data_IF_954016061577
#
_entry.id   IF_954016061577
#
_cell.length_a   1.000
_cell.length_b   1.000
_cell.length_c   1.000
_cell.angle_alpha   90.00
_cell.angle_beta   90.00
_cell.angle_gamma   90.00
#
_symmetry.space_group_name_H-M   'P 1'
#
loop_
_entity.id
_entity.type
_entity.pdbx_description
1 polymer ?
#
# COMPACT_ATOMS: atom_id res chain seq x y z
N UNK A 1 24.85 -30.85 24.70
CA UNK A 1 24.66 -29.46 24.80
C UNK A 1 23.82 -29.10 23.20
N UNK A 2 22.67 -28.89 23.64
CA UNK A 2 21.25 -28.51 22.60
C UNK A 2 21.66 -27.06 22.32
N UNK A 3 21.65 -26.36 21.16
CA UNK A 3 21.76 -25.39 20.75
C UNK A 3 20.23 -24.46 20.81
N UNK A 4 19.78 -23.83 21.92
CA UNK A 4 18.54 -23.31 21.45
C UNK A 4 18.78 -22.49 20.09
N UNK A 5 17.61 -22.91 19.02
CA UNK A 5 17.41 -21.87 18.25
C UNK A 5 17.12 -20.45 18.61
N UNK A 6 18.14 -19.61 18.04
CA UNK A 6 17.78 -18.34 18.26
C UNK A 6 16.99 -17.74 17.02
N UNK A 7 15.89 -17.60 17.65
CA UNK A 7 14.58 -16.38 17.50
C UNK A 7 15.24 -15.34 16.57
N UNK A 8 15.95 -15.67 15.10
CA UNK A 8 15.84 -14.33 14.28
C UNK A 8 14.43 -14.06 14.21
N UNK A 9 14.29 -12.98 14.95
CA UNK A 9 13.36 -11.98 14.76
C UNK A 9 13.42 -11.94 12.77
N UNK A 10 12.34 -11.43 12.21
CA UNK A 10 12.59 -11.41 10.86
C UNK A 10 12.05 -9.99 11.27
N UNK A 11 12.79 -9.10 10.37
CA UNK A 11 12.57 -7.44 10.71
C UNK A 11 12.12 -7.31 9.54
N UNK A 12 10.40 -7.26 9.68
CA UNK A 12 9.67 -6.79 8.99
C UNK A 12 10.29 -5.44 9.06
N UNK A 13 10.66 -4.74 7.55
CA UNK A 13 11.07 -3.48 7.20
C UNK A 13 9.93 -2.79 7.42
N UNK A 14 9.61 -1.88 8.61
CA UNK A 14 8.57 -1.05 8.57
C UNK A 14 8.86 0.50 7.86
N UNK A 15 8.44 0.13 6.11
CA UNK A 15 8.64 1.22 5.93
C UNK A 15 7.42 2.21 6.21
N UNK A 16 8.03 2.97 7.21
CA UNK A 16 7.87 4.47 7.47
C UNK A 16 7.04 5.29 6.02
N UNK A 17 6.32 5.30 5.53
CA UNK A 17 5.94 6.13 4.64
C UNK A 17 6.23 7.53 5.01
N UNK A 18 7.73 7.71 4.73
CA UNK A 18 7.99 8.97 5.05
C UNK A 18 7.41 9.44 3.46
N UNK A 19 5.67 9.91 4.19
CA UNK A 19 5.28 11.30 3.22
C UNK A 19 6.05 12.48 3.95
N UNK A 20 6.71 13.10 2.77
CA UNK A 20 7.60 14.36 3.22
C UNK A 20 6.95 15.09 4.08
N UNK A 21 7.28 15.27 5.47
CA UNK A 21 6.88 16.01 6.24
C UNK A 21 6.19 17.74 5.54
N UNK A 22 5.04 17.72 6.21
CA UNK A 22 4.62 19.19 5.15
C UNK A 22 4.99 20.64 5.60
N UNK A 23 5.85 20.82 5.41
CA UNK A 23 6.96 22.39 5.08
C UNK A 23 6.18 22.94 4.21
N UNK A 24 6.01 24.44 4.30
CA UNK A 24 4.88 25.17 2.88
C UNK A 24 6.46 25.00 2.37
N UNK A 25 5.57 24.65 0.79
CA UNK A 25 6.37 24.62 -0.47
C UNK A 25 7.10 26.15 -0.49
N UNK A 26 8.10 26.19 -0.06
CA UNK A 26 9.14 27.65 -1.08
C UNK A 26 8.99 27.46 -2.62
N UNK A 27 8.54 28.65 -3.02
CA UNK A 27 8.63 28.78 -4.24
C UNK A 27 9.69 28.51 -4.90
N UNK A 28 11.40 29.13 -4.81
CA UNK A 28 12.69 28.99 -4.76
C UNK A 28 12.95 28.24 -4.64
N UNK A 29 12.53 26.90 -4.49
CA UNK A 29 13.06 25.62 -4.88
C UNK A 29 12.42 24.62 -5.96
N UNK A 30 11.94 25.87 -6.53
CA UNK A 30 11.44 25.09 -7.63
C UNK A 30 11.76 25.56 -9.18
N UNK A 31 11.62 24.85 -10.22
CA UNK A 31 12.53 25.66 -11.29
C UNK A 31 11.18 26.21 -12.06
N UNK A 32 10.48 25.82 -11.43
CA UNK A 32 8.78 25.90 -12.07
C UNK A 32 7.94 26.66 -11.52
N UNK A 33 7.58 27.53 -11.02
CA UNK A 33 5.62 27.90 -10.27
C UNK A 33 4.58 28.53 -11.37
N UNK A 34 3.78 27.79 -11.38
CA UNK A 34 2.82 28.26 -11.92
C UNK A 34 1.25 28.61 -10.99
N UNK A 35 1.29 29.78 -11.26
CA UNK A 35 0.47 30.68 -10.43
C UNK A 35 -0.91 31.07 -10.52
N UNK A 36 -1.14 30.24 -12.07
CA UNK A 36 -2.18 31.25 -13.00
C UNK A 36 -2.81 29.60 -13.49
N UNK A 37 -3.56 30.05 -14.66
CA UNK A 37 -4.55 28.72 -15.48
C UNK A 37 -3.38 28.48 -16.79
N UNK A 38 -3.15 27.21 -16.94
CA UNK A 38 -2.15 27.24 -18.46
C UNK A 38 -2.96 26.30 -18.57
N UNK A 39 -2.85 25.85 -20.16
CA UNK A 39 -3.37 24.59 -20.67
C UNK A 39 -2.48 24.54 -21.93
N UNK A 40 -1.77 23.57 -21.55
CA UNK A 40 -0.30 23.25 -23.04
C UNK A 40 0.07 21.96 -22.17
N UNK A 41 0.16 21.21 -23.32
CA UNK A 41 1.18 19.89 -23.40
C UNK A 41 2.80 20.29 -22.71
N UNK A 42 3.17 19.26 -21.76
CA UNK A 42 4.75 19.46 -21.47
C UNK A 42 5.14 18.36 -21.07
N UNK A 43 6.38 18.24 -20.78
CA UNK A 43 7.27 17.01 -20.61
C UNK A 43 8.45 18.52 -19.86
N UNK A 44 8.33 17.52 -18.60
CA UNK A 44 9.05 18.68 -17.46
C UNK A 44 10.61 18.14 -18.09
N UNK A 45 11.34 19.08 -18.30
CA UNK A 45 12.80 18.84 -18.25
C UNK A 45 13.86 17.88 -17.50
N UNK A 46 14.90 17.09 -17.47
CA UNK A 46 15.42 17.01 -16.84
C UNK A 46 15.99 16.83 -15.33
N UNK A 47 15.44 16.76 -14.42
CA UNK A 47 15.76 17.28 -12.81
C UNK A 47 15.19 17.79 -13.07
N UNK A 48 14.20 18.85 -13.24
CA UNK A 48 13.59 19.79 -12.58
C UNK A 48 12.08 19.79 -11.78
N UNK A 49 11.67 20.70 -11.35
CA UNK A 49 11.20 20.58 -9.96
C UNK A 49 10.01 21.39 -10.59
N UNK A 50 8.74 20.89 -10.57
CA UNK A 50 7.35 22.36 -10.70
C UNK A 50 6.37 22.51 -9.75
N UNK A 51 6.20 23.70 -9.34
CA UNK A 51 5.04 23.59 -8.41
C UNK A 51 4.20 24.42 -9.04
N UNK A 52 2.86 23.61 -9.20
CA UNK A 52 1.50 24.52 -9.29
C UNK A 52 1.03 24.72 -7.81
N UNK A 53 0.63 26.47 -7.88
CA UNK A 53 0.46 27.08 -6.22
C UNK A 53 -1.02 26.86 -6.48
N UNK A 54 -1.65 27.16 -5.18
CA UNK A 54 -3.35 27.33 -4.71
C UNK A 54 -3.90 28.13 -6.03
N UNK A 55 -3.29 28.87 -6.45
CA UNK A 55 -4.00 29.67 -7.79
C UNK A 55 -3.78 29.34 -9.00
N UNK A 56 -2.79 28.70 -9.41
CA UNK A 56 -2.33 27.48 -10.05
C UNK A 56 -3.00 26.79 -11.07
N UNK A 57 -3.03 26.42 -12.07
CA UNK A 57 -3.65 25.12 -12.90
C UNK A 57 -3.16 24.87 -13.96
N UNK A 58 -3.34 23.47 -14.35
CA UNK A 58 -2.74 23.10 -15.61
C UNK A 58 -3.44 22.13 -16.22
N UNK A 59 -3.85 22.27 -17.33
CA UNK A 59 -4.70 21.38 -18.43
C UNK A 59 -3.75 21.02 -19.32
N UNK A 60 -3.85 19.55 -19.41
CA UNK A 60 -3.58 19.10 -21.27
C UNK A 60 -2.57 17.49 -20.94
N UNK A 61 -1.62 17.78 -21.93
CA UNK A 61 -0.99 16.29 -21.94
C UNK A 61 0.39 16.33 -21.15
N UNK A 62 0.44 15.53 -19.83
CA UNK A 62 1.18 16.18 -18.97
C UNK A 62 2.52 14.74 -18.95
N UNK A 63 3.98 14.78 -19.16
CA UNK A 63 4.92 14.05 -19.04
C UNK A 63 6.12 14.13 -18.48
N UNK A 64 5.63 13.85 -16.88
CA UNK A 64 6.59 14.44 -15.70
C UNK A 64 8.23 13.67 -16.01
N UNK A 65 8.04 12.21 -15.61
CA UNK A 65 9.59 11.38 -15.77
C UNK A 65 9.67 10.80 -17.19
N UNK A 66 9.94 11.57 -18.31
CA UNK A 66 10.37 10.69 -19.92
C UNK A 66 11.92 10.60 -20.60
N UNK A 67 12.05 9.56 -20.33
CA UNK A 67 13.34 9.05 -20.47
C UNK A 67 14.50 9.56 -19.40
N UNK A 68 13.86 10.47 -18.35
CA UNK A 68 14.62 11.56 -17.55
C UNK A 68 13.45 11.66 -16.04
N UNK A 69 14.78 12.37 -15.69
CA UNK A 69 13.82 12.26 -13.66
C UNK A 69 13.04 14.00 -13.88
N UNK A 70 11.98 13.46 -13.33
CA UNK A 70 11.08 15.08 -13.24
C UNK A 70 10.00 14.99 -12.38
N UNK A 71 9.15 16.22 -11.28
CA UNK A 71 8.90 16.31 -10.28
C UNK A 71 7.94 17.30 -10.33
N UNK A 72 6.14 17.07 -9.91
CA UNK A 72 5.05 18.34 -9.95
C UNK A 72 5.10 18.02 -8.26
N UNK A 73 4.60 19.39 -8.09
CA UNK A 73 3.93 18.98 -6.76
C UNK A 73 2.76 20.23 -6.81
N UNK A 74 1.43 19.56 -6.47
CA UNK A 74 0.01 20.38 -6.94
C UNK A 74 -0.35 21.00 -5.72
N UNK A 75 -0.67 21.80 -5.39
CA UNK A 75 -1.27 22.78 -4.55
C UNK A 75 -2.38 23.16 -4.82
N UNK A 76 -2.65 23.79 -6.30
CA UNK A 76 -3.75 23.94 -7.05
C UNK A 76 -4.40 23.16 -8.12
N UNK A 77 -4.44 23.34 -9.39
CA UNK A 77 -4.85 21.80 -9.95
C UNK A 77 -4.12 21.21 -10.93
N UNK A 78 -3.90 20.21 -11.11
CA UNK A 78 -3.16 19.40 -12.48
C UNK A 78 -4.20 18.20 -12.78
N UNK A 79 -4.70 18.58 -14.29
CA UNK A 79 -5.43 17.47 -15.27
C UNK A 79 -4.87 16.83 -16.09
N UNK A 80 -4.75 15.63 -16.10
CA UNK A 80 -4.28 15.05 -17.10
C UNK A 80 -4.87 14.20 -17.81
N UNK A 81 -4.48 14.74 -19.47
CA UNK A 81 -5.85 14.41 -20.56
C UNK A 81 -4.97 12.95 -20.53
N UNK A 82 -5.36 11.99 -22.04
CA UNK A 82 -5.18 11.42 -22.55
C UNK A 82 -4.00 11.51 -23.29
N UNK A 83 -3.06 10.38 -22.71
CA UNK A 83 -1.29 10.37 -23.10
C UNK A 83 -0.32 11.16 -22.53
N UNK A 84 -0.96 11.48 -21.11
CA UNK A 84 -0.30 11.87 -19.98
C UNK A 84 0.71 10.49 -19.68
N UNK A 85 1.66 10.86 -18.92
CA UNK A 85 2.45 9.63 -18.38
C UNK A 85 3.05 10.12 -16.66
N UNK A 86 2.53 9.48 -15.82
CA UNK A 86 3.97 10.32 -14.63
C UNK A 86 5.21 9.53 -14.74
N UNK A 87 5.07 7.95 -15.27
CA UNK A 87 6.69 7.91 -16.00
C UNK A 87 6.87 6.72 -16.93
N UNK A 88 7.85 6.99 -18.14
CA UNK A 88 7.35 6.80 -19.17
C UNK A 88 8.99 6.45 -19.71
N UNK A 89 9.70 5.51 -20.09
CA UNK A 89 10.52 4.65 -20.35
C UNK A 89 12.06 4.32 -19.77
N UNK A 90 12.83 3.44 -19.58
CA UNK A 90 13.61 2.64 -18.66
C UNK A 90 14.57 3.83 -17.93
N UNK A 91 14.72 4.87 -18.57
CA UNK A 91 15.44 6.19 -17.39
C UNK A 91 14.26 7.00 -16.86
N UNK A 92 13.30 6.80 -17.50
CA UNK A 92 12.22 7.69 -16.97
C UNK A 92 11.79 7.47 -15.19
N UNK A 93 12.10 8.50 -14.75
CA UNK A 93 11.54 8.50 -13.08
C UNK A 93 10.64 9.82 -13.00
N UNK A 94 9.20 9.59 -12.68
CA UNK A 94 8.37 10.93 -12.22
C UNK A 94 7.71 10.69 -11.05
N UNK A 95 7.65 11.96 -10.45
CA UNK A 95 7.11 12.26 -9.01
C UNK A 95 5.83 13.41 -9.13
N UNK A 96 4.76 12.87 -8.65
CA UNK A 96 3.82 13.54 -8.82
C UNK A 96 3.28 13.73 -7.29
N UNK A 97 3.18 15.23 -6.42
CA UNK A 97 3.09 15.06 -5.15
C UNK A 97 1.39 15.77 -4.90
N UNK A 98 0.68 15.61 -4.49
CA UNK A 98 -0.91 16.21 -4.31
C UNK A 98 -0.82 16.55 -2.63
N UNK A 99 -0.71 17.83 -2.35
CA UNK A 99 -1.21 18.17 -0.64
C UNK A 99 -2.06 19.44 -1.04
N UNK A 100 -1.73 19.61 0.51
CA UNK A 100 -2.88 20.96 1.02
C UNK A 100 -4.28 20.54 0.43
N UNK A 101 -4.85 21.64 -0.45
CA UNK A 101 -6.04 21.22 -0.80
C UNK A 101 -6.01 21.05 -2.92
N UNK A 102 -4.71 20.77 -2.80
CA UNK A 102 -4.48 20.08 -4.40
C UNK A 102 -5.77 19.10 -5.24
N UNK A 103 -5.44 19.43 -6.43
CA UNK A 103 -6.66 18.60 -6.76
C UNK A 103 -5.71 17.60 -8.32
N UNK A 104 -5.62 17.01 -8.50
CA UNK A 104 -5.01 16.02 -9.50
C UNK A 104 -6.44 15.39 -10.26
N UNK A 105 -6.76 15.62 -11.16
CA UNK A 105 -7.40 15.03 -12.27
C UNK A 105 -6.81 13.94 -13.05
N UNK A 106 -7.14 12.56 -13.31
CA UNK A 106 -6.60 11.79 -14.45
C UNK A 106 -7.83 11.32 -15.02
N UNK A 107 -8.04 11.82 -16.12
CA UNK A 107 -9.43 12.33 -16.85
C UNK A 107 -9.40 11.28 -17.72
N UNK A 108 -7.98 9.96 -17.80
CA UNK A 108 -8.39 9.21 -18.76
C UNK A 108 -7.41 7.81 -18.47
N UNK A 109 -7.03 6.70 -19.03
CA UNK A 109 -6.47 5.51 -18.64
C UNK A 109 -4.62 6.41 -18.72
N UNK A 110 -4.51 6.93 -17.39
CA UNK A 110 -2.98 6.85 -17.69
C UNK A 110 -1.69 5.85 -16.84
N UNK A 111 -1.10 5.51 -17.44
CA UNK A 111 0.36 4.61 -16.87
C UNK A 111 0.75 5.47 -15.40
N UNK A 112 0.35 5.00 -14.31
CA UNK A 112 1.78 5.19 -13.76
C UNK A 112 2.94 5.06 -14.28
N UNK A 113 3.72 4.42 -14.27
CA UNK A 113 4.82 3.90 -15.22
C UNK A 113 4.72 3.03 -16.17
N UNK A 114 5.47 3.03 -17.48
CA UNK A 114 5.49 3.15 -18.50
C UNK A 114 6.70 2.43 -19.13
N UNK A 115 6.78 1.20 -20.15
CA UNK A 115 8.02 1.49 -21.13
C UNK A 115 9.25 1.13 -20.31
N UNK A 116 9.18 0.69 -19.28
CA UNK A 116 10.54 0.25 -18.02
C UNK A 116 10.82 1.40 -17.28
N UNK A 117 9.76 2.46 -16.98
CA UNK A 117 9.86 3.61 -16.15
C UNK A 117 9.45 3.28 -14.45
N UNK A 118 10.11 4.21 -14.26
CA UNK A 118 9.64 4.36 -12.66
C UNK A 118 8.31 5.44 -11.92
N UNK A 119 7.23 5.18 -11.89
CA UNK A 119 6.48 6.01 -11.40
C UNK A 119 6.16 6.40 -9.96
N UNK A 120 5.89 7.81 -9.48
CA UNK A 120 5.59 7.93 -8.40
C UNK A 120 4.21 8.64 -8.03
N UNK A 121 3.45 8.58 -7.25
CA UNK A 121 2.11 9.52 -7.43
C UNK A 121 2.21 9.48 -5.23
N UNK A 122 2.48 10.48 -5.01
CA UNK A 122 2.08 10.98 -3.38
C UNK A 122 0.96 11.55 -3.18
N UNK A 123 0.14 11.39 -2.46
CA UNK A 123 -1.15 11.99 -2.05
C UNK A 123 -1.04 12.38 -0.36
N UNK A 124 -0.88 13.57 0.15
CA UNK A 124 -0.33 14.10 1.36
C UNK A 124 -1.39 14.51 1.94
N UNK A 125 -2.35 15.39 1.02
CA UNK A 125 -3.41 15.97 0.88
C UNK A 125 -4.44 16.23 -0.30
N UNK A 126 -5.70 16.95 0.00
CA UNK A 126 -6.50 17.77 -1.17
C UNK A 126 -7.01 16.00 -1.74
N UNK A 127 -7.08 16.07 -3.28
CA UNK A 127 -8.28 15.13 -4.35
C UNK A 127 -7.27 14.31 -5.16
N UNK A 128 -6.87 13.37 -5.13
CA UNK A 128 -6.60 12.57 -6.43
C UNK A 128 -7.44 11.51 -7.16
N UNK A 129 -8.08 12.28 -8.36
CA UNK A 129 -9.30 11.17 -8.85
C UNK A 129 -8.93 10.88 -10.35
N UNK A 130 -8.66 9.66 -10.42
CA UNK A 130 -8.07 8.60 -11.45
C UNK A 130 -9.70 7.91 -11.99
N UNK A 131 -10.14 9.02 -13.07
CA UNK A 131 -10.98 8.82 -13.63
C UNK A 131 -11.62 7.64 -15.01
N UNK A 132 -10.59 7.70 -15.70
CA UNK A 132 -10.08 6.33 -16.06
C UNK A 132 -9.77 5.00 -15.57
N UNK A 133 -9.45 4.20 -16.26
CA UNK A 133 -8.91 2.95 -15.93
C UNK A 133 -7.27 3.22 -15.12
N UNK A 134 -7.21 2.81 -13.78
CA UNK A 134 -5.53 3.22 -13.15
C UNK A 134 -4.49 2.11 -13.28
N UNK A 135 -3.66 2.23 -14.05
CA UNK A 135 -2.80 1.60 -14.58
C UNK A 135 -1.45 1.27 -14.06
N UNK A 136 -0.94 0.76 -13.11
CA UNK A 136 0.24 1.11 -12.17
C UNK A 136 1.56 0.69 -13.37
N UNK A 137 1.28 -0.62 -13.73
CA UNK A 137 2.08 -0.74 -14.71
C UNK A 137 1.35 -1.01 -16.88
N UNK A 138 2.02 -0.41 -17.62
CA UNK A 138 1.36 -0.69 -18.87
C UNK A 138 1.47 -2.24 -19.29
N UNK A 139 2.94 -2.95 -19.02
CA UNK A 139 3.15 -4.09 -19.39
C UNK A 139 3.41 -4.29 -20.47
N UNK A 140 4.31 -4.31 -21.12
CA UNK A 140 4.79 -4.43 -22.91
C UNK A 140 5.99 -5.39 -22.82
N UNK A 141 6.20 -6.37 -21.61
CA UNK A 141 7.15 -6.85 -21.50
C UNK A 141 8.16 -5.97 -20.96
N UNK A 142 8.52 -5.29 -20.28
CA UNK A 142 9.38 -4.71 -19.70
C UNK A 142 8.65 -4.01 -17.88
N UNK A 143 9.58 -4.50 -17.07
CA UNK A 143 9.53 -4.17 -16.13
C UNK A 143 9.75 -2.65 -15.60
N UNK A 144 8.25 -2.35 -14.90
CA UNK A 144 7.55 -1.05 -14.92
C UNK A 144 7.93 -0.75 -13.34
N UNK A 145 7.77 0.08 -12.99
CA UNK A 145 7.33 0.41 -11.38
C UNK A 145 7.13 1.82 -11.01
N UNK A 146 5.90 1.11 -10.20
CA UNK A 146 4.62 2.11 -10.10
C UNK A 146 4.22 2.38 -8.42
N UNK A 147 4.61 3.34 -8.18
CA UNK A 147 4.25 3.29 -6.39
C UNK A 147 3.45 4.37 -6.26
N UNK A 148 2.28 4.21 -5.57
CA UNK A 148 1.33 5.45 -4.99
C UNK A 148 1.37 5.62 -3.38
N UNK A 149 2.08 6.13 -2.91
CA UNK A 149 2.11 6.60 -1.02
C UNK A 149 0.93 7.10 -0.79
N UNK A 150 0.16 7.58 0.17
CA UNK A 150 -0.94 7.91 0.77
C UNK A 150 -1.34 7.97 2.61
N UNK A 151 -0.97 9.22 2.56
CA UNK A 151 -1.06 9.60 3.89
C UNK A 151 -1.91 10.31 4.24
N UNK A 152 -2.85 10.96 3.67
CA UNK A 152 -3.62 12.20 4.04
C UNK A 152 -4.41 11.94 2.50
N UNK A 153 -5.47 13.29 2.34
CA UNK A 153 -6.46 13.70 1.37
C UNK A 153 -7.42 12.42 1.17
N UNK A 154 -8.06 12.99 -0.18
CA UNK A 154 -8.92 11.54 -0.68
C UNK A 154 -8.35 11.15 -2.02
N UNK A 155 -8.46 9.64 -2.02
CA UNK A 155 -8.08 9.19 -3.55
C UNK A 155 -9.37 8.57 -4.22
N UNK A 156 -9.61 8.72 -5.70
CA UNK A 156 -10.85 7.88 -5.97
C UNK A 156 -10.71 7.12 -7.42
N UNK A 157 -10.42 6.00 -7.12
CA UNK A 157 -10.63 5.45 -8.52
C UNK A 157 -11.66 4.68 -9.30
N UNK A 158 -12.04 5.63 -9.84
CA UNK A 158 -13.90 5.92 -10.69
C UNK A 158 -14.05 4.31 -11.26
N UNK A 159 -12.61 3.84 -12.06
CA UNK A 159 -13.00 2.59 -12.95
C UNK A 159 -12.12 1.12 -12.44
N UNK A 160 -11.50 0.53 -13.20
CA UNK A 160 -10.46 -0.64 -12.44
C UNK A 160 -9.06 -0.26 -12.41
N UNK A 161 -8.42 -0.99 -11.46
CA UNK A 161 -7.27 -0.80 -11.05
C UNK A 161 -6.74 -2.18 -11.26
N UNK A 162 -5.46 -1.94 -11.77
CA UNK A 162 -4.67 -2.73 -12.51
C UNK A 162 -3.15 -2.16 -11.69
N UNK A 163 -2.65 -3.08 -10.62
CA UNK A 163 -1.44 -2.73 -9.96
C UNK A 163 -0.35 -3.57 -10.51
N UNK A 164 -0.45 -4.82 -11.40
CA UNK A 164 0.79 -5.14 -12.34
C UNK A 164 0.51 -5.29 -13.79
N UNK A 165 -0.06 -4.96 -14.15
CA UNK A 165 0.03 -4.86 -15.46
C UNK A 165 -1.77 -4.61 -16.12
N UNK A 166 -1.83 -4.36 -17.34
CA UNK A 166 -2.40 -4.14 -18.37
C UNK A 166 -2.46 -5.17 -19.28
N UNK A 167 -1.45 -5.22 -19.97
CA UNK A 167 -1.26 -5.71 -21.29
C UNK A 167 -0.51 -7.12 -20.93
N UNK A 168 -0.40 -7.89 -21.67
CA UNK A 168 0.54 -9.19 -21.93
C UNK A 168 1.71 -8.76 -22.59
N UNK A 169 2.71 -9.82 -22.09
CA UNK A 169 2.98 -10.19 -21.01
C UNK A 169 3.03 -9.24 -19.43
N UNK A 170 1.70 -9.49 -18.25
CA UNK A 170 2.11 -8.62 -17.52
C UNK A 170 3.52 -8.98 -16.57
N UNK A 171 4.39 -7.87 -16.36
CA UNK A 171 5.66 -7.88 -15.78
C UNK A 171 6.54 -7.25 -15.02
N UNK A 172 5.36 -6.03 -14.42
CA UNK A 172 5.02 -4.82 -13.63
C UNK A 172 5.45 -5.01 -12.38
N UNK A 173 6.10 -4.08 -11.35
CA UNK A 173 6.10 -4.49 -9.61
C UNK A 173 5.06 -2.88 -9.71
N UNK A 174 3.77 -3.32 -8.59
CA UNK A 174 2.92 -1.93 -8.21
C UNK A 174 2.96 -2.16 -6.74
N UNK A 175 3.18 -1.05 -5.78
CA UNK A 175 3.01 -0.45 -4.96
C UNK A 175 2.03 0.77 -4.49
N UNK A 176 0.93 0.16 -3.50
CA UNK A 176 0.32 1.30 -3.19
C UNK A 176 0.08 0.79 -1.33
N UNK A 177 0.79 2.12 -1.05
CA UNK A 177 0.83 2.13 0.84
C UNK A 177 -0.20 3.26 1.40
N UNK A 178 -1.34 2.91 2.22
CA UNK A 178 -2.03 4.19 2.49
C UNK A 178 -2.05 4.33 4.14
N UNK A 179 -1.30 4.70 4.62
CA UNK A 179 -1.21 5.45 5.98
C UNK A 179 -2.36 5.99 6.95
N UNK A 180 -3.00 7.27 5.84
CA UNK A 180 -4.01 7.68 6.44
C UNK A 180 -4.72 8.68 5.30
N UNK A 181 -6.29 9.48 5.58
CA UNK A 181 -6.91 9.70 4.23
C UNK A 181 -7.75 8.60 4.15
N UNK A 182 -8.31 8.70 2.22
CA UNK A 182 -9.64 8.09 2.01
C UNK A 182 -9.35 7.66 1.09
N UNK A 183 -9.89 6.53 0.70
CA UNK A 183 -8.92 5.76 -1.07
C UNK A 183 -10.38 4.95 -1.58
N UNK A 184 -10.92 5.09 -2.39
CA UNK A 184 -12.16 4.23 -2.69
C UNK A 184 -11.64 3.88 -3.90
N UNK A 185 -12.13 2.76 -4.51
CA UNK A 185 -12.21 2.03 -5.97
C UNK A 185 -13.46 1.79 -6.18
N UNK A 186 -13.82 2.11 -6.67
CA UNK A 186 -15.23 2.12 -7.46
C UNK A 186 -15.60 0.93 -8.53
N UNK A 187 -14.21 0.87 -9.35
CA UNK A 187 -14.07 -0.52 -10.12
C UNK A 187 -13.50 -1.53 -9.62
N UNK A 188 -12.83 -2.74 -10.29
CA UNK A 188 -12.50 -3.58 -9.37
C UNK A 188 -10.64 -3.36 -9.12
N UNK A 189 -10.32 -3.50 -7.83
CA UNK A 189 -9.12 -3.51 -7.62
C UNK A 189 -8.04 -4.76 -7.68
N UNK A 190 -7.43 -4.72 -8.33
CA UNK A 190 -6.56 -6.40 -8.62
C UNK A 190 -5.01 -5.86 -8.59
N UNK A 191 -5.14 -6.72 -7.41
CA UNK A 191 -3.35 -6.80 -6.62
C UNK A 191 -2.63 -7.93 -7.29
N UNK A 192 -2.02 -7.63 -8.44
CA UNK A 192 -0.94 -8.51 -9.24
C UNK A 192 -1.49 -8.68 -10.59
N UNK A 193 -1.47 -10.14 -11.16
CA UNK A 193 -1.31 -10.39 -12.66
C UNK A 193 -1.80 -11.66 -12.50
N UNK A 194 -2.69 -11.75 -13.55
CA UNK A 194 -2.56 -13.62 -14.09
C UNK A 194 -3.48 -12.86 -15.86
N UNK A 195 -3.03 -13.41 -16.89
CA UNK A 195 -1.50 -14.23 -16.27
C UNK A 195 -0.91 -13.52 -16.57
N UNK A 196 0.26 -13.68 -15.89
CA UNK A 196 1.49 -12.73 -15.99
C UNK A 196 2.52 -12.94 -14.59
N UNK A 197 3.77 -12.60 -14.67
CA UNK A 197 4.67 -12.59 -13.10
C UNK A 197 4.82 -11.47 -12.86
N UNK A 198 4.05 -10.33 -12.91
CA UNK A 198 3.93 -9.11 -12.62
C UNK A 198 3.45 -9.13 -11.04
N UNK A 199 3.95 -8.29 -9.95
CA UNK A 199 3.83 -8.88 -8.50
C UNK A 199 3.16 -7.11 -7.56
N UNK A 200 2.34 -7.37 -7.27
CA UNK A 200 1.89 -6.43 -6.29
C UNK A 200 1.58 -6.11 -4.89
N UNK A 201 2.16 -5.21 -4.00
CA UNK A 201 1.93 -5.06 -2.60
C UNK A 201 0.81 -4.02 -2.56
N UNK A 202 -0.26 -4.19 -2.27
CA UNK A 202 -1.18 -3.05 -1.33
C UNK A 202 -1.14 -3.24 0.18
N UNK A 203 -0.95 -2.03 0.64
CA UNK A 203 -0.37 -1.85 2.34
C UNK A 203 -1.00 -1.17 3.01
N UNK A 204 -2.22 -1.30 3.62
CA UNK A 204 -2.19 -0.40 5.17
C UNK A 204 -2.05 -0.42 6.10
N UNK A 205 -1.73 0.51 6.62
CA UNK A 205 -0.97 0.82 8.06
C UNK A 205 -1.90 1.60 9.24
N UNK A 206 -1.71 0.98 10.33
CA UNK A 206 -2.25 1.86 10.92
C UNK A 206 -4.05 1.84 10.72
N UNK A 207 -4.89 2.63 11.64
CA UNK A 207 -6.26 2.63 11.87
C UNK A 207 -6.48 3.96 11.56
N UNK A 208 -5.75 5.30 10.89
CA UNK A 208 -5.92 6.40 10.64
C UNK A 208 -6.88 6.11 8.80
N UNK A 209 -6.55 4.83 8.18
CA UNK A 209 -6.90 5.27 6.57
C UNK A 209 -8.43 4.74 6.40
N UNK A 210 -9.23 5.09 5.65
CA UNK A 210 -10.40 4.21 5.13
C UNK A 210 -9.93 3.80 3.82
N UNK A 211 -10.65 2.94 3.87
CA UNK A 211 -10.32 1.73 2.53
C UNK A 211 -11.66 1.15 2.00
N UNK A 212 -12.35 1.48 0.88
CA UNK A 212 -13.55 1.26 0.32
C UNK A 212 -12.97 0.48 -1.04
N UNK A 213 -13.64 -0.70 -1.54
CA UNK A 213 -13.69 -1.31 -2.65
C UNK A 213 -15.31 -1.56 -2.99
N UNK A 214 -15.41 -0.62 -3.54
CA UNK A 214 -16.85 -0.86 -4.04
C UNK A 214 -17.42 -1.68 -5.40
N UNK A 215 -16.05 -1.54 -6.36
CA UNK A 215 -15.77 -3.24 -6.97
C UNK A 215 -15.17 -3.62 -6.19
N UNK A 216 -14.88 -4.88 -7.17
CA UNK A 216 -14.34 -6.40 -6.73
C UNK A 216 -12.75 -5.97 -6.05
N UNK A 217 -12.60 -6.81 -5.26
CA UNK A 217 -11.14 -7.27 -5.04
C UNK A 217 -10.57 -8.40 -5.49
N UNK A 218 -9.59 -8.85 -6.18
CA UNK A 218 -8.49 -9.61 -6.77
C UNK A 218 -7.56 -10.07 -6.16
N UNK A 219 -6.96 -10.74 -5.54
CA UNK A 219 -5.38 -10.68 -4.81
C UNK A 219 -5.18 -12.05 -5.92
N UNK A 220 -3.99 -11.41 -6.59
CA UNK A 220 -3.22 -12.85 -7.37
C UNK A 220 -2.32 -13.43 -6.97
N UNK A 221 -1.80 -14.62 -7.18
CA UNK A 221 -0.35 -15.31 -6.60
C UNK A 221 0.88 -14.34 -7.20
N UNK A 222 1.54 -14.70 -6.25
CA UNK A 222 2.78 -13.64 -6.11
C UNK A 222 2.86 -12.32 -5.59
N UNK A 223 1.53 -11.86 -5.32
CA UNK A 223 1.20 -10.49 -4.89
C UNK A 223 0.80 -10.66 -3.34
N UNK A 224 0.93 -9.36 -2.48
CA UNK A 224 0.26 -9.03 -1.64
C UNK A 224 -0.61 -8.30 -0.93
N UNK A 225 -1.64 -8.54 0.01
CA UNK A 225 -2.09 -7.16 0.66
C UNK A 225 -1.05 -7.37 2.19
N UNK A 226 -0.91 -6.38 2.57
CA UNK A 226 0.10 -5.86 3.65
C UNK A 226 -0.73 -5.34 4.67
N UNK A 227 -0.64 -5.91 6.16
CA UNK A 227 -1.20 -4.68 7.04
C UNK A 227 -0.16 -4.61 7.96
N UNK A 228 -0.08 -2.98 8.64
CA UNK A 228 1.06 -2.74 9.58
C UNK A 228 -0.38 -2.22 10.92
N UNK A 229 -0.10 -3.00 12.12
CA UNK A 229 -0.61 -3.17 13.45
C UNK A 229 -0.12 -2.01 14.13
N UNK A 230 -0.71 -0.88 13.92
CA UNK A 230 -0.61 0.24 15.36
C UNK A 230 -0.92 0.07 16.83
N UNK A 231 -0.85 1.37 17.30
CA UNK A 231 -1.26 1.06 18.30
C UNK A 231 -2.97 0.94 18.53
N UNK A 232 -3.63 1.76 17.51
CA UNK A 232 -4.83 1.90 17.72
C UNK A 232 -5.39 0.67 16.58
N UNK A 233 -4.66 -0.30 16.73
CA UNK A 233 -4.99 -0.94 15.28
C UNK A 233 -4.56 -0.96 13.92
N UNK A 234 -5.20 -1.79 12.77
CA UNK A 234 -5.20 -1.37 11.80
C UNK A 234 -6.53 -1.22 11.15
N UNK A 235 -7.08 -0.53 9.92
CA UNK A 235 -7.93 0.19 9.23
C UNK A 235 -8.63 -1.72 8.11
N UNK A 236 -9.43 -1.72 8.35
CA UNK A 236 -9.87 -3.21 7.40
C UNK A 236 -10.76 -2.29 6.07
N UNK A 237 -9.75 -3.22 4.83
CA UNK A 237 -10.44 -3.23 3.79
C UNK A 237 -11.80 -3.14 3.44
N UNK A 238 -13.05 -2.49 3.25
CA UNK A 238 -14.41 -2.88 3.08
C UNK A 238 -14.26 -3.10 1.94
N UNK A 239 -15.10 -4.52 1.33
CA UNK A 239 -15.25 -4.73 -0.33
C UNK A 239 -16.84 -4.78 -0.14
N UNK A 240 -17.36 -3.68 -0.45
CA UNK A 240 -18.93 -3.43 -0.13
C UNK A 240 -19.48 -4.29 -1.11
N UNK A 241 -19.17 -4.66 -2.16
CA UNK A 241 -20.06 -5.31 -3.68
C UNK A 241 -19.85 -6.93 -2.71
N UNK A 242 -18.83 -6.97 -2.16
CA UNK A 242 -18.95 -9.12 -1.74
C UNK A 242 -18.42 -9.70 -2.54
N UNK A 243 -17.55 -9.17 -3.55
CA UNK A 243 -17.14 -9.61 -4.86
C UNK A 243 -15.42 -9.94 -4.41
N UNK A 244 -15.29 -10.68 -3.75
CA UNK A 244 -13.58 -11.08 -3.18
C UNK A 244 -13.15 -12.42 -4.19
N UNK A 245 -11.94 -12.32 -4.63
CA UNK A 245 -11.57 -13.34 -5.36
C UNK A 245 -10.09 -13.16 -4.78
N UNK A 246 -9.93 -14.76 -4.14
CA UNK A 246 -8.14 -14.87 -3.65
C UNK A 246 -7.76 -16.10 -4.71
N UNK A 247 -6.98 -15.73 -5.09
CA UNK A 247 -6.30 -16.72 -5.97
C UNK A 247 -4.68 -16.58 -5.73
N UNK A 248 -4.79 -17.07 -4.95
CA UNK A 248 -2.86 -17.83 -3.90
C UNK A 248 -2.11 -16.61 -3.36
N UNK A 249 -2.67 -15.42 -3.46
CA UNK A 249 -1.98 -14.08 -2.85
C UNK A 249 -1.48 -14.13 -1.53
N UNK A 250 -0.61 -13.81 -0.62
CA UNK A 250 -0.45 -13.35 0.34
C UNK A 250 -1.05 -12.22 1.39
N UNK A 251 -1.19 -12.71 2.61
CA UNK A 251 -1.55 -11.73 3.31
C UNK A 251 0.03 -11.81 4.32
N UNK A 252 0.65 -10.40 4.73
CA UNK A 252 1.86 -9.98 5.58
C UNK A 252 1.48 -9.48 6.59
N UNK A 253 1.87 -9.47 7.83
CA UNK A 253 1.48 -9.12 8.65
C UNK A 253 2.58 -8.30 9.61
N UNK A 254 2.57 -7.23 9.82
CA UNK A 254 3.36 -6.18 10.85
C UNK A 254 2.61 -5.60 11.79
N UNK A 255 3.73 -6.02 12.94
CA UNK A 255 3.64 -4.83 13.84
C UNK A 255 4.66 -3.35 14.18
N UNK A 256 4.05 -2.44 14.43
CA UNK A 256 4.36 -1.11 13.99
C UNK A 256 4.28 -0.32 16.22
N UNK A 257 5.52 -0.95 16.90
CA UNK A 257 6.02 -0.43 18.04
C UNK A 257 4.87 -1.36 19.01
N UNK A 258 3.91 -2.08 19.01
CA UNK A 258 3.11 -2.60 19.22
C UNK A 258 3.53 -4.08 19.96
N UNK A 259 2.34 -4.56 21.22
CA UNK A 259 2.73 -6.25 20.78
C UNK A 259 1.42 -6.63 21.34
N UNK A 260 0.66 -7.15 20.43
CA UNK A 260 -0.84 -7.79 20.69
C UNK A 260 -1.08 -8.82 22.38
N UNK A 261 -1.84 -8.86 22.84
CA UNK A 261 -2.12 -9.81 23.85
C UNK A 261 -2.52 -11.12 22.45
N UNK A 262 -2.43 -12.37 23.25
CA UNK A 262 -1.93 -13.58 22.48
C UNK A 262 -4.13 -13.65 22.47
N UNK A 263 -4.18 -14.14 21.14
CA UNK A 263 -5.93 -14.08 21.24
C UNK A 263 -6.69 -12.94 20.16
N UNK A 264 -5.67 -11.75 20.52
CA UNK A 264 -6.29 -10.49 19.72
C UNK A 264 -6.87 -10.68 18.70
N UNK A 265 -7.57 -10.52 17.78
CA UNK A 265 -8.05 -10.05 16.47
C UNK A 265 -8.05 -8.67 15.90
N UNK A 266 -7.66 -8.84 14.71
CA UNK A 266 -7.73 -7.72 13.92
C UNK A 266 -8.20 -7.73 12.50
N UNK A 267 -9.63 -7.43 12.26
CA UNK A 267 -10.23 -6.99 10.98
C UNK A 267 -9.48 -6.59 9.81
N UNK A 268 -9.10 -7.35 8.81
CA UNK A 268 -8.46 -7.55 7.42
C UNK A 268 -8.77 -7.02 6.65
N UNK A 269 -10.09 -7.33 6.30
CA UNK A 269 -10.90 -7.58 5.15
C UNK A 269 -12.69 -7.87 5.12
N UNK A 270 -13.19 -6.87 5.09
CA UNK A 270 -14.82 -7.25 5.35
C UNK A 270 -15.35 -7.20 4.23
N UNK A 271 -15.93 -8.62 3.83
CA UNK A 271 -16.99 -9.30 2.74
C UNK A 271 -17.53 -10.40 3.10
N UNK A 272 -18.67 -10.80 2.81
CA UNK A 272 -19.29 -12.10 2.71
C UNK A 272 -18.79 -12.89 2.21
N UNK A 273 -19.04 -14.29 2.13
CA UNK A 273 -18.43 -15.40 1.70
C UNK A 273 -16.80 -15.92 1.48
N UNK A 274 -15.79 -14.86 2.18
CA UNK A 274 -14.14 -14.87 2.33
C UNK A 274 -13.84 -16.24 2.45
N UNK A 275 -12.88 -17.40 1.54
CA UNK A 275 -12.48 -18.23 2.36
C UNK A 275 -10.60 -18.53 2.38
N UNK A 276 -10.58 -18.47 4.06
CA UNK A 276 -9.47 -17.94 4.35
C UNK A 276 -8.18 -19.07 4.23
N UNK A 277 -8.51 -19.96 3.56
CA UNK A 277 -8.00 -20.88 2.81
C UNK A 277 -7.27 -20.97 1.17
N UNK A 278 -7.98 -19.90 1.02
CA UNK A 278 -7.66 -19.36 -0.39
C UNK A 278 -6.33 -18.07 -0.64
N UNK A 279 -6.18 -17.97 0.89
CA UNK A 279 -4.65 -17.19 0.82
C UNK A 279 -3.79 -17.45 1.94
N UNK A 280 -2.53 -17.19 1.85
CA UNK A 280 -1.50 -18.03 2.43
C UNK A 280 -0.97 -16.47 3.79
N UNK A 281 -0.86 -16.77 4.71
CA UNK A 281 0.55 -16.09 5.42
C UNK A 281 1.77 -15.74 4.88
N UNK A 282 2.31 -14.78 5.17
CA UNK A 282 3.79 -14.20 4.08
C UNK A 282 4.73 -15.42 5.34
N UNK A 283 6.11 -15.90 4.72
CA UNK A 283 6.66 -16.79 5.22
C UNK A 283 7.12 -16.49 6.87
N UNK A 284 7.36 -15.04 7.48
CA UNK A 284 7.11 -14.72 8.63
C UNK A 284 6.43 -14.32 9.53
N UNK A 285 4.94 -14.63 9.28
CA UNK A 285 4.05 -14.54 9.85
C UNK A 285 3.29 -15.71 9.89
N UNK A 286 3.67 -17.05 9.93
CA UNK A 286 3.01 -17.99 10.14
C UNK A 286 2.59 -19.04 11.14
N UNK A 287 4.24 -18.23 11.98
CA UNK A 287 4.66 -18.47 13.15
C UNK A 287 3.45 -17.74 14.73
N UNK A 288 3.62 -16.46 14.19
CA UNK A 288 2.71 -15.53 15.07
C UNK A 288 1.27 -15.28 14.72
N UNK A 289 0.88 -15.79 14.01
CA UNK A 289 -0.64 -15.56 13.23
C UNK A 289 -0.87 -16.51 12.64
N UNK A 290 -2.66 -16.56 12.81
CA UNK A 290 -3.45 -17.07 12.22
C UNK A 290 -4.50 -16.22 11.47
N UNK A 291 -5.34 -17.21 10.36
CA UNK A 291 -6.53 -16.39 9.69
C UNK A 291 -7.83 -17.33 10.20
N UNK A 292 -8.80 -16.06 10.17
CA UNK A 292 -9.94 -16.85 10.41
C UNK A 292 -11.22 -15.98 10.09
N UNK A 293 -11.82 -16.78 9.77
CA UNK A 293 -13.33 -16.05 9.48
C UNK A 293 -14.21 -15.50 10.76
N UNK A 294 -14.64 -14.21 11.40
CA UNK A 294 -15.79 -13.50 11.93
C UNK A 294 -16.26 -14.77 12.20
N UNK A 295 -17.25 -14.72 13.51
CA UNK A 295 -18.62 -15.67 13.28
C UNK A 295 -19.85 -15.08 12.98
N UNK A 296 -19.61 -14.22 11.80
CA UNK A 296 -20.77 -13.93 11.01
C UNK A 296 -20.76 -14.69 9.70
N UNK A 297 -19.02 -14.65 9.14
CA UNK A 297 -19.12 -15.28 7.86
C UNK A 297 -18.18 -13.95 6.92
N UNK A 298 -18.49 -12.74 7.69
CA UNK A 298 -18.23 -11.45 6.64
C UNK A 298 -16.96 -11.11 6.63
N UNK A 299 -16.12 -11.37 7.92
CA UNK A 299 -14.69 -10.30 7.75
C UNK A 299 -13.74 -11.61 7.41
N UNK A 300 -12.80 -11.60 7.28
CA UNK A 300 -11.26 -12.15 7.35
C UNK A 300 -10.64 -11.50 8.65
N UNK A 301 -9.93 -12.12 9.52
CA UNK A 301 -9.24 -11.66 10.38
C UNK A 301 -8.15 -12.04 10.86
N UNK A 302 -7.00 -11.12 11.13
CA UNK A 302 -5.67 -12.08 11.62
C UNK A 302 -6.03 -12.26 13.02
N UNK A 303 -5.01 -13.53 14.03
CA UNK A 303 -5.29 -13.66 15.27
C UNK A 303 -3.90 -14.36 15.73
N UNK A 304 -3.54 -12.97 16.28
CA UNK A 304 -2.35 -13.15 17.77
C UNK A 304 -1.86 -14.25 18.53
N UNK A 305 -0.73 -15.08 18.21
CA UNK A 305 -0.74 -16.44 18.81
C UNK A 305 0.40 -16.27 19.78
N UNK A 306 0.95 -15.08 19.97
CA UNK A 306 2.37 -15.72 20.48
C UNK A 306 1.85 -15.31 22.15
N UNK A 307 1.98 -16.08 23.33
CA UNK A 307 1.75 -15.44 24.37
C UNK A 307 2.90 -14.65 25.19
N UNK A 308 2.40 -13.94 25.99
CA UNK A 308 3.05 -12.79 26.45
C UNK A 308 4.27 -13.26 27.59
N UNK A 309 5.35 -12.75 27.23
CA UNK A 309 6.17 -13.30 27.28
C UNK A 309 6.79 -13.37 29.01
N UNK A 310 6.01 -12.60 29.45
CA UNK A 310 5.68 -12.79 31.51
C UNK A 310 4.71 -14.21 31.46
N UNK A 311 3.97 -14.40 31.03
CA UNK A 311 3.05 -16.13 30.94
C UNK A 311 3.81 -17.36 30.89
N UNK A 312 4.93 -16.86 30.04
CA UNK A 312 6.06 -17.85 29.82
C UNK A 312 7.15 -18.13 31.08
N UNK A 313 8.03 -16.75 31.06
CA UNK A 313 8.62 -16.83 32.63
C UNK A 313 8.01 -17.49 33.89
N UNK A 314 6.80 -16.94 34.19
CA UNK A 314 6.02 -17.22 35.65
C UNK A 314 5.87 -19.12 35.72
N UNK A 315 5.97 -19.49 33.89
CA UNK A 315 5.05 -21.15 34.17
C UNK A 315 6.55 -21.49 33.99
N UNK A 316 7.50 -21.18 33.47
CA UNK A 316 9.18 -21.66 34.21
C UNK A 316 9.49 -21.61 35.73
N UNK A 317 8.94 -20.28 36.61
CA UNK A 317 9.41 -20.44 37.90
C UNK A 317 8.72 -21.18 38.45
N UNK A 318 7.07 -21.19 38.02
CA UNK A 318 6.13 -22.35 39.16
C UNK A 318 6.85 -23.52 38.80
N UNK A 319 6.76 -24.37 37.85
CA UNK A 319 7.88 -25.65 37.53
C UNK A 319 9.20 -25.61 38.37
N UNK A 320 9.96 -24.46 38.49
CA UNK A 320 11.18 -24.37 39.16
C UNK A 320 10.82 -24.56 40.74
N UNK A 321 10.02 -23.86 41.29
CA UNK A 321 9.01 -23.63 42.68
C UNK A 321 8.91 -25.19 42.82
N UNK A 322 7.83 -25.43 41.80
CA UNK A 322 7.82 -27.23 42.38
C UNK A 322 8.75 -27.92 42.37
N UNK A 323 9.99 -28.03 41.69
CA UNK A 323 10.90 -29.36 41.69
C UNK A 323 11.64 -28.87 42.48
N UNK A 324 11.81 -27.75 42.98
CA UNK A 324 12.22 -27.66 44.67
C UNK A 324 11.97 -27.50 45.98
N UNK A 325 10.70 -27.44 46.01
CA UNK A 325 9.92 -28.33 46.96
C UNK A 325 10.17 -29.83 47.08
N UNK A 326 9.48 -30.90 45.94
CA UNK A 326 10.07 -32.13 45.49
C UNK A 326 11.49 -32.44 46.01
N UNK A 327 12.18 -31.50 46.15
CA UNK A 327 13.62 -32.23 46.23
C UNK A 327 13.99 -31.77 48.23
N UNK A 328 13.39 -31.16 48.96
CA UNK A 328 13.31 -30.64 50.20
C UNK A 328 12.59 -31.47 50.88
N UNK A 329 11.60 -32.53 50.49
CA UNK A 329 10.53 -33.41 51.08
C UNK A 329 11.14 -35.15 51.40
N UNK A 330 12.74 -35.34 50.77
CA UNK A 330 13.17 -36.58 50.90
C UNK A 330 13.68 -36.76 52.66
N UNK A 331 13.09 -37.34 53.31
CA UNK A 331 13.68 -37.81 54.89
C UNK A 331 15.16 -38.77 54.78
N UNK A 332 16.26 -38.32 55.36
CA UNK A 332 17.30 -39.41 55.47
C UNK A 332 16.56 -40.35 57.03
#
# INVERSE_FOLDING_TARGET
MRGMPQLLSAVAVVAVVAAGTSGAYDPVDFDRVIDEAVSANYTIPDGERWLITPSGSVTGNQSVGVSRTGEIVVLGRLDMSSSSYVSRYATGAGTVTVDEDGVLNVASRVPIARDGGTGTVKILGGEANFLGDCVFSFGQGKADTATILQSGGRSTFASNVYMAGWYTPQNGTGRFAISGGEATFSGALRVGANPGTGTARFEVIGAAPTVTVAGSLTLYAGSTLGFTIGAGGVSTIDVTSNAVSLLGGQIDLALDGVTPAEGTTFDLIRSAGIDPQLVCLATGDAAAWALQVNGAGDTLQAVYLVPEPATAALLGLGLLVAARRRRAGAPV
#
